data_IF_519193677448
#
_entry.id   IF_519193677448
#
_cell.length_a   1.000
_cell.length_b   1.000
_cell.length_c   1.000
_cell.angle_alpha   90.00
_cell.angle_beta   90.00
_cell.angle_gamma   90.00
#
_symmetry.space_group_name_H-M   'P 1'
#
loop_
_entity.id
_entity.type
_entity.pdbx_description
1 polymer ?
#
# COMPACT_ATOMS: atom_id res chain seq x y z
N UNK A 1 -64.65 73.07 -10.13
CA UNK A 1 -64.01 71.87 -9.42
C UNK A 1 -63.67 70.63 -10.38
N UNK A 2 -62.52 70.34 -10.35
CA UNK A 2 -61.70 69.58 -11.57
C UNK A 2 -61.28 68.51 -10.39
N UNK A 3 -61.79 66.88 -10.85
CA UNK A 3 -61.50 65.93 -10.02
C UNK A 3 -60.20 65.56 -10.08
N UNK A 4 -59.15 65.29 -9.42
CA UNK A 4 -57.46 64.69 -9.42
C UNK A 4 -57.72 63.48 -9.91
N UNK A 5 -56.90 63.09 -10.83
CA UNK A 5 -56.76 61.70 -10.91
C UNK A 5 -55.57 61.31 -10.91
N UNK A 6 -55.42 59.95 -9.71
CA UNK A 6 -54.52 59.22 -9.42
C UNK A 6 -54.45 58.16 -10.35
N UNK A 7 -52.64 57.93 -10.56
CA UNK A 7 -52.47 56.33 -11.88
C UNK A 7 -52.50 55.10 -10.88
N UNK A 8 -52.76 54.62 -11.02
CA UNK A 8 -52.92 53.51 -10.51
C UNK A 8 -51.56 52.53 -10.60
N UNK A 9 -50.76 52.20 -9.77
CA UNK A 9 -49.45 51.32 -9.61
C UNK A 9 -49.76 50.37 -10.35
N UNK A 10 -48.37 49.97 -10.95
CA UNK A 10 -48.05 48.78 -11.55
C UNK A 10 -47.78 47.84 -10.94
N UNK A 11 -48.61 46.58 -10.11
CA UNK A 11 -48.39 45.40 -9.77
C UNK A 11 -48.06 44.06 -10.22
N UNK A 12 -46.71 44.17 -9.92
CA UNK A 12 -46.25 42.53 -10.45
C UNK A 12 -44.93 42.52 -10.47
N UNK A 13 -45.11 41.78 -8.68
CA UNK A 13 -43.36 41.11 -8.32
C UNK A 13 -43.22 40.20 -9.07
N UNK A 14 -41.93 39.39 -9.08
CA UNK A 14 -41.72 38.45 -10.13
C UNK A 14 -41.74 36.93 -8.40
N UNK A 15 -41.95 36.31 -9.23
CA UNK A 15 -42.46 35.31 -8.04
C UNK A 15 -40.89 34.45 -8.11
N UNK A 16 -40.06 34.57 -7.19
CA UNK A 16 -38.78 34.36 -6.83
C UNK A 16 -39.20 32.88 -7.06
N UNK A 17 -37.78 32.47 -7.88
CA UNK A 17 -38.02 30.48 -8.22
C UNK A 17 -37.14 29.90 -6.60
N UNK A 18 -37.67 29.58 -5.92
CA UNK A 18 -37.60 28.71 -4.76
C UNK A 18 -35.84 28.39 -4.98
N UNK A 19 -35.10 28.21 -4.12
CA UNK A 19 -33.57 27.60 -4.39
C UNK A 19 -34.01 25.99 -4.31
N UNK A 20 -33.26 25.07 -5.19
CA UNK A 20 -33.46 23.81 -4.95
C UNK A 20 -32.86 23.16 -3.73
N UNK A 21 -33.38 21.75 -3.28
CA UNK A 21 -32.92 21.55 -2.23
C UNK A 21 -31.19 21.40 -2.26
N UNK A 22 -30.78 22.08 -0.84
CA UNK A 22 -29.22 21.93 -0.99
C UNK A 22 -29.19 20.27 -0.46
N UNK A 23 -27.70 19.49 -0.97
CA UNK A 23 -27.73 18.19 -0.04
C UNK A 23 -27.39 18.22 0.71
N UNK A 24 -27.77 17.30 1.71
CA UNK A 24 -27.43 17.14 3.22
C UNK A 24 -25.68 17.02 3.50
N UNK A 25 -25.69 17.65 4.39
CA UNK A 25 -23.66 17.59 4.69
C UNK A 25 -23.34 16.14 5.15
N UNK A 26 -24.26 15.51 5.71
CA UNK A 26 -24.08 14.34 5.90
C UNK A 26 -24.05 13.08 4.40
N UNK A 27 -24.87 13.34 3.34
CA UNK A 27 -24.49 13.14 2.11
C UNK A 27 -22.87 13.37 1.52
N UNK A 28 -22.34 14.41 1.81
CA UNK A 28 -20.99 14.78 1.02
C UNK A 28 -19.92 14.11 1.89
N UNK A 29 -20.22 13.88 2.97
CA UNK A 29 -18.98 13.45 4.12
C UNK A 29 -18.77 11.78 3.71
N UNK A 30 -19.91 11.08 3.83
CA UNK A 30 -19.72 9.76 3.37
C UNK A 30 -19.18 9.73 1.47
N UNK A 31 -20.15 10.05 0.82
CA UNK A 31 -19.55 10.07 -0.36
C UNK A 31 -17.84 10.54 -0.72
N UNK A 32 -17.32 11.37 0.47
CA UNK A 32 -15.85 11.31 0.21
C UNK A 32 -15.06 10.29 1.03
N UNK A 33 -15.56 10.12 1.80
CA UNK A 33 -14.71 8.97 2.46
C UNK A 33 -14.86 7.89 1.77
N UNK A 34 -16.10 7.33 1.01
CA UNK A 34 -16.21 6.15 0.12
C UNK A 34 -14.81 6.32 -1.04
N UNK A 35 -14.73 7.31 -1.64
CA UNK A 35 -13.84 7.54 -3.01
C UNK A 35 -12.35 7.36 -1.97
N UNK A 36 -11.83 8.21 -0.89
CA UNK A 36 -10.51 7.94 -0.19
C UNK A 36 -10.36 6.38 -0.17
N UNK A 37 -11.40 5.48 0.35
CA UNK A 37 -11.41 3.87 0.38
C UNK A 37 -10.92 3.27 -0.63
N UNK A 38 -11.70 3.58 -1.99
CA UNK A 38 -11.79 2.80 -3.28
C UNK A 38 -10.20 3.80 -3.93
N UNK A 39 -9.97 5.08 -3.85
CA UNK A 39 -8.86 4.80 -4.13
C UNK A 39 -7.75 4.34 -3.40
N UNK A 40 -7.50 4.12 -2.11
CA UNK A 40 -6.42 3.67 -1.08
C UNK A 40 -6.64 2.35 -1.52
N UNK A 41 -7.32 1.28 -2.09
CA UNK A 41 -7.37 0.21 -2.69
C UNK A 41 -7.04 0.21 -4.18
N UNK A 42 -7.48 0.61 -5.07
CA UNK A 42 -6.75 1.23 -5.91
C UNK A 42 -5.28 0.92 -5.99
N UNK A 43 -4.62 2.03 -5.28
CA UNK A 43 -3.33 2.04 -5.19
C UNK A 43 -2.90 1.26 -4.24
N UNK A 44 -3.33 0.28 -3.92
CA UNK A 44 -2.17 -0.74 -3.18
C UNK A 44 -2.48 -1.79 -4.16
N UNK A 45 -3.52 -2.08 -4.74
CA UNK A 45 -4.07 -2.77 -6.33
C UNK A 45 -2.75 -2.89 -7.36
N UNK A 46 -2.61 -1.43 -7.32
CA UNK A 46 -1.50 -1.37 -8.54
C UNK A 46 -0.51 -1.02 -8.30
N UNK A 47 0.25 -1.20 -6.54
CA UNK A 47 1.70 -1.43 -6.58
C UNK A 47 2.26 -2.52 -7.16
N UNK A 48 3.27 -2.63 -7.70
CA UNK A 48 4.34 -3.93 -8.06
C UNK A 48 4.83 -4.26 -6.94
N UNK A 49 4.04 -5.77 -7.20
CA UNK A 49 4.92 -6.42 -5.80
C UNK A 49 6.53 -6.55 -6.32
N UNK A 50 7.30 -5.96 -5.09
CA UNK A 50 8.38 -6.52 -4.55
C UNK A 50 8.67 -7.29 -4.09
N UNK A 51 10.11 -7.87 -4.33
CA UNK A 51 10.61 -8.85 -3.91
C UNK A 51 12.23 -8.39 -3.39
N UNK A 52 12.38 -8.26 -1.49
CA UNK A 52 13.63 -7.72 -1.27
C UNK A 52 14.45 -8.85 -0.57
N UNK A 53 15.87 -8.52 -0.86
CA UNK A 53 16.60 -9.45 -0.06
C UNK A 53 17.47 -8.49 0.59
N UNK A 54 18.02 -9.12 1.93
CA UNK A 54 18.66 -7.90 3.07
C UNK A 54 19.65 -9.27 3.37
N UNK A 55 20.55 -8.06 4.04
CA UNK A 55 21.92 -8.61 4.17
C UNK A 55 22.39 -7.87 5.33
N UNK A 56 23.20 -8.19 6.32
CA UNK A 56 23.73 -7.46 7.74
C UNK A 56 24.53 -6.82 7.02
N UNK A 57 24.57 -5.56 7.16
CA UNK A 57 26.02 -4.46 6.53
C UNK A 57 26.51 -3.86 7.52
N UNK A 58 26.13 -3.51 8.84
CA UNK A 58 26.76 -3.12 9.58
C UNK A 58 26.76 -4.14 11.15
N UNK A 59 27.19 -4.62 12.09
CA UNK A 59 29.22 -5.11 11.39
C UNK A 59 29.07 -5.79 9.78
N UNK A 60 29.81 -5.81 9.45
CA UNK A 60 29.87 -6.06 7.87
C UNK A 60 29.75 -8.20 8.05
N UNK A 61 28.59 -8.45 7.52
CA UNK A 61 28.57 -10.12 7.78
C UNK A 61 29.25 -10.86 6.99
N UNK A 62 29.40 -12.12 6.92
CA UNK A 62 30.09 -12.73 6.62
C UNK A 62 30.11 -12.94 5.31
N UNK A 63 29.35 -12.70 4.25
CA UNK A 63 28.50 -12.50 2.93
C UNK A 63 29.49 -11.10 2.14
N UNK A 64 30.01 -10.20 3.44
CA UNK A 64 30.19 -9.05 2.32
C UNK A 64 32.03 -9.62 3.03
N UNK A 65 31.93 -10.47 3.58
CA UNK A 65 33.41 -10.25 4.22
C UNK A 65 34.12 -11.34 2.92
N UNK A 66 32.98 -12.06 2.18
CA UNK A 66 34.04 -13.52 1.24
C UNK A 66 33.58 -12.57 -0.22
N UNK A 67 34.72 -12.93 -0.76
CA UNK A 67 34.84 -12.65 -2.28
C UNK A 67 34.00 -13.77 -2.83
N UNK A 68 32.15 -14.06 -2.92
CA UNK A 68 31.79 -15.36 -3.70
C UNK A 68 31.25 -13.88 -4.97
N UNK A 69 31.63 -15.55 -5.67
CA UNK A 69 31.06 -14.41 -7.30
C UNK A 69 28.93 -14.20 -7.39
N UNK A 70 28.76 -14.57 -5.84
CA UNK A 70 26.93 -14.70 -5.84
C UNK A 70 26.95 -13.15 -5.40
N UNK A 71 26.02 -12.67 -5.52
CA UNK A 71 25.28 -11.16 -4.87
C UNK A 71 25.32 -11.43 -3.30
N UNK A 72 25.03 -10.82 -2.55
CA UNK A 72 25.55 -10.72 -0.88
C UNK A 72 24.03 -10.79 -0.76
N UNK A 73 23.17 -9.79 -1.29
CA UNK A 73 21.69 -10.58 -0.83
C UNK A 73 21.44 -11.65 -0.91
N UNK A 74 21.58 -12.76 -2.12
CA UNK A 74 21.52 -14.24 -2.30
C UNK A 74 21.86 -15.51 -1.68
N UNK A 75 22.59 -14.32 -0.30
CA UNK A 75 23.54 -15.88 0.30
C UNK A 75 22.60 -16.50 1.59
N UNK A 76 21.43 -16.33 1.63
CA UNK A 76 20.16 -17.34 1.71
C UNK A 76 20.28 -18.54 0.69
N UNK A 77 21.21 -19.18 0.97
CA UNK A 77 21.32 -20.46 -0.51
C UNK A 77 20.27 -20.08 -1.26
N UNK A 78 20.16 -19.50 -2.29
CA UNK A 78 19.91 -18.90 -3.33
C UNK A 78 18.16 -18.42 -3.32
N UNK A 79 17.75 -18.15 -1.88
CA UNK A 79 16.85 -17.43 -1.22
C UNK A 79 15.44 -18.59 -0.84
N UNK A 80 14.52 -17.82 -0.42
CA UNK A 80 13.90 -18.77 0.50
C UNK A 80 13.12 -19.88 -0.29
N UNK A 81 12.75 -20.04 -1.37
CA UNK A 81 12.65 -20.86 -1.91
C UNK A 81 13.62 -22.28 -2.41
N UNK A 82 14.35 -21.76 -2.84
CA UNK A 82 15.84 -23.08 -2.46
C UNK A 82 15.84 -23.51 -0.92
N UNK A 83 16.12 -22.59 -0.29
CA UNK A 83 15.91 -23.08 1.55
C UNK A 83 14.80 -23.95 2.11
N UNK A 84 13.69 -23.43 1.40
CA UNK A 84 12.63 -24.39 1.88
C UNK A 84 12.21 -25.57 1.25
N UNK A 85 12.54 -25.43 0.00
CA UNK A 85 12.64 -26.86 -0.50
C UNK A 85 14.21 -27.67 -0.26
N UNK A 86 14.87 -27.48 0.71
CA UNK A 86 16.56 -28.42 1.22
C UNK A 86 15.89 -28.49 2.29
N UNK A 87 14.98 -27.58 3.39
CA UNK A 87 14.93 -28.11 4.49
C UNK A 87 13.73 -28.61 4.52
N UNK A 88 12.69 -29.11 3.62
CA UNK A 88 11.67 -30.00 3.82
C UNK A 88 10.57 -28.94 4.64
N UNK A 89 10.86 -27.38 4.86
CA UNK A 89 9.87 -26.64 5.54
C UNK A 89 10.42 -26.87 7.23
N UNK A 90 11.11 -27.26 7.33
CA UNK A 90 11.67 -26.94 8.90
C UNK A 90 12.87 -25.79 8.80
N UNK A 91 12.82 -25.58 9.51
CA UNK A 91 14.32 -24.86 10.63
C UNK A 91 14.94 -25.71 10.35
N UNK A 92 16.70 -24.79 9.87
CA UNK A 92 17.52 -25.32 10.23
C UNK A 92 18.17 -25.72 11.36
N UNK A 93 18.57 -27.38 11.09
CA UNK A 93 18.71 -27.94 12.51
C UNK A 93 19.58 -29.41 12.26
N UNK A 94 20.55 -29.69 13.45
CA UNK A 94 21.55 -31.23 13.43
C UNK A 94 20.46 -31.75 12.54
N UNK A 95 19.47 -32.52 12.55
CA UNK A 95 18.57 -33.48 12.01
C UNK A 95 18.34 -33.19 10.53
N UNK A 96 18.24 -32.00 10.24
CA UNK A 96 18.26 -31.96 8.85
C UNK A 96 19.41 -31.01 8.21
N UNK A 97 20.70 -32.70 7.61
CA UNK A 97 21.74 -31.84 7.29
C UNK A 97 21.61 -31.15 6.02
N UNK A 98 20.56 -31.29 5.46
CA UNK A 98 20.90 -30.71 4.00
C UNK A 98 20.02 -28.85 3.72
N UNK A 99 19.58 -28.69 5.25
CA UNK A 99 19.09 -27.44 6.11
C UNK A 99 20.57 -26.39 5.59
N UNK A 100 20.43 -25.21 5.24
CA UNK A 100 21.76 -23.91 5.33
C UNK A 100 21.61 -23.78 6.29
N UNK A 101 23.27 -23.68 6.70
CA UNK A 101 23.81 -23.24 8.15
C UNK A 101 22.50 -22.11 8.41
N UNK A 102 22.96 -21.67 9.56
CA UNK A 102 22.22 -20.45 10.31
C UNK A 102 22.49 -18.95 9.80
N UNK A 103 23.77 -19.23 9.71
CA UNK A 103 24.24 -17.58 8.74
C UNK A 103 23.98 -18.20 7.05
N UNK A 104 23.36 -18.89 6.47
CA UNK A 104 22.99 -18.92 5.17
C UNK A 104 24.19 -20.30 4.92
N UNK A 105 24.61 -20.31 3.15
CA UNK A 105 25.49 -21.49 2.77
C UNK A 105 27.41 -21.72 3.19
N UNK A 106 27.65 -22.32 3.65
CA UNK A 106 27.69 -23.56 3.24
C UNK A 106 26.64 -23.98 4.75
N UNK A 107 25.68 -25.23 4.27
CA UNK A 107 25.26 -26.64 4.79
C UNK A 107 25.48 -26.71 6.11
N UNK A 108 24.91 -26.42 7.00
CA UNK A 108 25.08 -27.43 8.57
C UNK A 108 26.08 -28.56 8.47
N UNK A 109 27.60 -28.35 9.17
CA UNK A 109 28.71 -29.15 9.14
C UNK A 109 29.35 -29.71 7.88
N UNK A 110 29.83 -28.82 7.07
CA UNK A 110 30.41 -28.69 6.11
C UNK A 110 31.54 -27.55 5.81
N UNK A 111 32.62 -27.48 6.18
CA UNK A 111 33.76 -26.88 6.02
C UNK A 111 34.35 -26.77 4.43
#
# INVERSE_FOLDING_TARGET
LKPHFWPKAPGGSPRGQRPGPRPSPIATHAMTQAARALGALLLCALAPACRGHAYLADPPSRNLLHPLDNCPHCMQSNGPSAVKGRAGGHWPSVERPASHGLCGDPVQNRN
#
